data_IF_462933291585
#
_entry.id   IF_462933291585
#
_cell.length_a   1.000
_cell.length_b   1.000
_cell.length_c   1.000
_cell.angle_alpha   90.00
_cell.angle_beta   90.00
_cell.angle_gamma   90.00
#
_symmetry.space_group_name_H-M   'P 1'
#
loop_
_entity.id
_entity.type
_entity.pdbx_description
1 polymer ?
#
# COMPACT_ATOMS: atom_id res chain seq x y z
N UNK A 1 -33.71 -12.15 2.61
CA UNK A 1 -32.56 -12.81 3.48
C UNK A 1 -31.34 -11.80 3.53
N UNK A 2 -30.90 -12.09 4.95
CA UNK A 2 -29.71 -11.15 5.21
C UNK A 2 -28.82 -11.80 6.03
N UNK A 3 -27.39 -11.00 5.91
CA UNK A 3 -26.06 -11.99 6.80
C UNK A 3 -26.23 -10.65 7.69
N UNK A 4 -25.91 -11.01 8.75
CA UNK A 4 -24.84 -10.09 9.78
C UNK A 4 -23.77 -10.56 10.57
N UNK A 5 -22.86 -9.61 11.01
CA UNK A 5 -21.61 -10.08 11.48
C UNK A 5 -20.99 -8.71 12.19
N UNK A 6 -20.03 -8.76 13.18
CA UNK A 6 -19.81 -8.33 14.47
C UNK A 6 -18.22 -8.46 14.36
N UNK A 7 -17.63 -7.39 14.70
CA UNK A 7 -16.42 -7.65 15.53
C UNK A 7 -15.84 -6.80 16.44
N UNK A 8 -15.17 -6.94 17.27
CA UNK A 8 -14.67 -6.31 18.25
C UNK A 8 -14.07 -4.63 17.75
N UNK A 9 -14.46 -3.73 18.65
CA UNK A 9 -13.58 -2.59 18.21
C UNK A 9 -12.93 -1.95 19.50
N UNK A 10 -11.89 -2.19 20.16
CA UNK A 10 -11.73 -2.09 21.49
C UNK A 10 -11.77 -0.53 22.04
N UNK A 11 -11.29 0.62 21.02
CA UNK A 11 -11.83 1.63 21.18
C UNK A 11 -13.38 2.22 20.88
N UNK A 12 -14.18 1.53 21.35
CA UNK A 12 -15.71 2.00 21.33
C UNK A 12 -15.51 1.80 23.16
N UNK A 13 -16.80 2.61 23.82
CA UNK A 13 -16.82 2.16 25.16
C UNK A 13 -18.44 0.78 25.28
N UNK A 14 -17.48 0.20 26.36
CA UNK A 14 -18.60 -1.00 26.55
C UNK A 14 -20.36 -0.79 26.23
N UNK A 15 -20.91 -1.37 25.92
CA UNK A 15 -22.48 -1.06 25.49
C UNK A 15 -22.98 -0.60 24.16
N UNK A 16 -21.46 -0.04 23.55
CA UNK A 16 -21.76 0.90 22.10
C UNK A 16 -21.48 -0.18 20.71
N UNK A 17 -22.59 0.19 20.07
CA UNK A 17 -22.31 -0.28 18.89
C UNK A 17 -22.59 0.51 18.07
N UNK A 18 -21.23 0.62 16.72
CA UNK A 18 -21.12 1.09 15.75
C UNK A 18 -22.05 0.85 14.61
N UNK A 19 -22.72 1.67 13.88
CA UNK A 19 -23.05 0.83 12.46
C UNK A 19 -22.96 1.95 11.45
N UNK A 20 -22.60 1.56 10.42
CA UNK A 20 -22.08 2.39 9.13
C UNK A 20 -23.07 2.05 8.11
N UNK A 21 -23.90 3.01 7.08
CA UNK A 21 -24.13 2.09 5.70
C UNK A 21 -23.28 2.23 4.78
N UNK A 22 -23.36 1.14 3.74
CA UNK A 22 -22.19 1.02 2.95
C UNK A 22 -21.18 0.81 3.33
N UNK A 23 -19.49 0.61 2.59
CA UNK A 23 -18.47 0.58 2.92
C UNK A 23 -18.04 0.75 4.49
N UNK A 24 -17.35 0.16 4.79
CA UNK A 24 -17.45 0.17 6.61
C UNK A 24 -15.64 0.21 6.74
N UNK A 25 -14.91 -0.76 5.88
CA UNK A 25 -13.35 -0.96 5.61
C UNK A 25 -13.14 -1.50 4.96
N UNK A 26 -11.71 -1.10 4.42
CA UNK A 26 -10.83 -1.05 3.16
C UNK A 26 -10.80 -2.74 2.85
N UNK A 27 -11.03 -2.56 1.56
CA UNK A 27 -10.16 -4.03 1.09
C UNK A 27 -8.66 -3.43 0.93
N UNK A 28 -7.83 -5.37 1.08
CA UNK A 28 -6.97 -5.13 0.92
C UNK A 28 -6.46 -6.08 -0.11
N UNK A 29 -5.26 -5.79 -1.18
CA UNK A 29 -4.78 -6.48 -2.02
C UNK A 29 -3.33 -6.38 -1.80
N UNK A 30 -2.52 -7.49 -2.80
CA UNK A 30 -1.12 -7.46 -2.39
C UNK A 30 -0.23 -7.73 -3.51
N UNK A 31 0.90 -7.36 -4.02
CA UNK A 31 1.37 -7.44 -5.06
C UNK A 31 3.34 -7.62 -4.29
N UNK A 32 3.70 -8.25 -5.53
CA UNK A 32 5.25 -8.16 -5.50
C UNK A 32 6.02 -7.55 -6.77
N UNK A 33 7.27 -7.42 -6.41
CA UNK A 33 7.98 -6.85 -7.56
C UNK A 33 9.23 -7.23 -7.57
N UNK A 34 9.72 -8.11 -7.90
CA UNK A 34 10.96 -8.78 -8.39
C UNK A 34 12.07 -7.56 -9.11
N UNK A 35 13.25 -7.14 -8.82
CA UNK A 35 14.08 -6.17 -9.80
C UNK A 35 15.43 -6.84 -9.71
N UNK A 36 15.85 -7.20 -10.96
CA UNK A 36 16.84 -8.12 -11.53
C UNK A 36 17.83 -6.95 -11.52
N UNK A 37 18.93 -6.84 -11.19
CA UNK A 37 20.44 -5.71 -11.55
C UNK A 37 21.25 -6.58 -12.50
N UNK A 38 22.44 -5.86 -12.87
CA UNK A 38 23.62 -6.56 -13.23
C UNK A 38 25.02 -6.10 -12.70
N UNK A 39 25.76 -7.06 -11.99
CA UNK A 39 26.94 -6.94 -11.43
C UNK A 39 27.65 -6.59 -12.32
N UNK A 40 28.29 -5.68 -11.35
CA UNK A 40 30.08 -5.18 -11.76
C UNK A 40 30.77 -4.92 -10.66
N UNK A 41 32.07 -4.90 -11.17
CA UNK A 41 33.34 -4.08 -10.11
C UNK A 41 32.70 -3.18 -9.71
N UNK A 42 33.20 -3.26 -8.41
CA UNK A 42 31.94 -1.76 -8.06
C UNK A 42 32.98 -0.22 -7.91
N UNK A 43 34.45 -0.57 -8.27
CA UNK A 43 35.37 0.75 -9.27
C UNK A 43 34.55 1.36 -10.50
N UNK A 44 33.70 0.38 -10.76
CA UNK A 44 33.43 0.61 -12.61
C UNK A 44 31.83 0.39 -12.65
N UNK A 45 30.97 0.92 -12.10
CA UNK A 45 29.49 1.59 -11.45
C UNK A 45 28.88 1.30 -12.63
N UNK A 46 29.15 1.89 -14.09
CA UNK A 46 28.49 2.26 -15.08
C UNK A 46 28.66 1.19 -15.86
N UNK A 47 29.47 0.06 -15.40
CA UNK A 47 29.34 -1.27 -16.41
C UNK A 47 28.28 -2.41 -16.05
N UNK A 48 27.24 -1.75 -14.65
CA UNK A 48 26.14 -2.49 -14.21
C UNK A 48 25.09 -1.99 -14.58
N UNK A 49 23.97 -2.77 -13.56
CA UNK A 49 22.58 -2.25 -13.48
C UNK A 49 22.27 -2.54 -11.37
N UNK A 50 22.41 -1.05 -10.99
CA UNK A 50 22.03 -1.42 -9.76
C UNK A 50 20.55 -1.29 -9.42
N UNK A 51 20.20 -2.31 -8.91
CA UNK A 51 18.98 -2.96 -8.36
C UNK A 51 18.23 -2.20 -7.25
N UNK A 52 19.08 -1.86 -6.28
CA UNK A 52 18.99 -0.85 -4.99
C UNK A 52 18.73 0.54 -5.41
N UNK A 53 19.62 1.34 -6.46
CA UNK A 53 19.26 2.28 -6.93
C UNK A 53 17.59 2.88 -7.57
N UNK A 54 17.49 1.30 -8.38
CA UNK A 54 16.33 1.26 -9.35
C UNK A 54 15.30 1.19 -8.35
N UNK A 55 15.16 0.37 -7.12
CA UNK A 55 13.96 0.29 -6.19
C UNK A 55 13.69 1.23 -5.67
N UNK A 56 14.93 2.02 -4.77
CA UNK A 56 14.67 3.09 -3.85
C UNK A 56 13.95 4.13 -4.78
N UNK A 57 14.05 4.55 -6.39
CA UNK A 57 13.48 4.83 -6.88
C UNK A 57 11.82 5.09 -7.54
N UNK A 58 11.66 3.55 -7.11
CA UNK A 58 10.48 2.69 -7.54
C UNK A 58 9.63 3.02 -6.43
N UNK A 59 9.97 2.67 -5.01
CA UNK A 59 9.42 2.73 -3.74
C UNK A 59 8.58 4.20 -3.60
N UNK A 60 9.67 5.37 -3.79
CA UNK A 60 9.65 6.83 -4.43
C UNK A 60 8.46 7.31 -5.01
N UNK A 61 8.34 6.83 -6.09
CA UNK A 61 7.32 6.69 -7.13
C UNK A 61 5.98 6.18 -6.79
N UNK A 62 5.83 5.03 -5.69
CA UNK A 62 5.12 4.07 -5.44
C UNK A 62 4.07 5.13 -4.42
N UNK A 63 4.89 5.78 -3.57
CA UNK A 63 4.30 6.44 -2.29
C UNK A 63 3.33 7.78 -3.41
N UNK A 64 3.62 8.10 -4.31
CA UNK A 64 3.10 9.32 -5.26
C UNK A 64 1.28 8.87 -5.43
N UNK A 65 1.62 7.63 -5.68
CA UNK A 65 0.19 7.60 -6.51
C UNK A 65 -1.03 7.97 -5.73
N UNK A 66 -1.34 7.42 -4.18
CA UNK A 66 -1.97 8.05 -3.53
C UNK A 66 -2.19 9.05 -2.70
N UNK A 67 -0.67 9.49 -2.51
CA UNK A 67 -0.63 11.07 -2.37
C UNK A 67 -0.92 12.29 -2.91
N UNK A 68 -0.82 11.76 -4.40
CA UNK A 68 -0.70 12.67 -5.47
C UNK A 68 -1.45 12.81 -6.97
N UNK A 69 -1.42 11.51 -7.09
CA UNK A 69 -1.96 11.21 -8.15
C UNK A 69 -3.29 10.44 -8.08
N UNK A 70 -4.07 10.50 -6.54
CA UNK A 70 -5.43 9.85 -6.73
C UNK A 70 -6.01 11.73 -6.25
N UNK A 71 -7.27 11.98 -6.86
CA UNK A 71 -8.09 12.75 -6.70
C UNK A 71 -8.46 11.96 -4.49
N UNK A 72 -8.54 12.92 -3.57
CA UNK A 72 -8.76 12.93 -2.25
C UNK A 72 -10.54 12.38 -2.22
N UNK A 73 -10.79 12.43 -3.11
CA UNK A 73 -12.71 12.11 -2.87
C UNK A 73 -12.54 10.41 -3.00
N UNK A 74 -11.56 9.68 -3.66
CA UNK A 74 -11.44 8.61 -4.03
C UNK A 74 -10.94 7.82 -2.56
N UNK A 75 -11.54 6.65 -2.65
CA UNK A 75 -10.84 5.96 -1.49
C UNK A 75 -9.75 5.50 -1.67
N UNK A 76 -8.85 5.87 -1.45
CA UNK A 76 -7.24 5.13 -1.51
C UNK A 76 -6.70 5.04 -0.25
N UNK A 77 -5.78 3.99 0.17
CA UNK A 77 -5.03 4.07 1.19
C UNK A 77 -3.52 3.99 0.69
N UNK A 78 -2.33 4.05 1.45
CA UNK A 78 -1.02 3.35 1.02
C UNK A 78 -1.11 2.48 2.24
#
# INVERSE_FOLDING_TARGET
QAIFGMHNKPDLPVGTIGIKDGPLMAGVDRFEIEIHGVGTHAAVPDAGVDPIVASSQIVMALQTIVSRNISSSHNAVV
#
